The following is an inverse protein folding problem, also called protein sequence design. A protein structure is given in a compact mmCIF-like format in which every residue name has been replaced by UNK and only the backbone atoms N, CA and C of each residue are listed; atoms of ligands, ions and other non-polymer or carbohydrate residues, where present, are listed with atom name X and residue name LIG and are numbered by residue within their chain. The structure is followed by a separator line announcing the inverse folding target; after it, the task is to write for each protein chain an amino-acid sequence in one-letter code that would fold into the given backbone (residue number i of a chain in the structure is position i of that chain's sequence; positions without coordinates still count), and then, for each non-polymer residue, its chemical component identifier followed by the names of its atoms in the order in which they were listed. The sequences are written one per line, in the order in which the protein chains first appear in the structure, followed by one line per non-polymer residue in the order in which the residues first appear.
data_IF_706742822739
#
_entry.id   IF_706742822739
#
_cell.length_a   1.000
_cell.length_b   1.000
_cell.length_c   1.000
_cell.angle_alpha   90.00
_cell.angle_beta   90.00
_cell.angle_gamma   90.00
#
_symmetry.space_group_name_H-M   'P 1'
#
loop_
_entity.id
_entity.type
_entity.pdbx_description
1 polymer ?
#
# COMPACT_ATOMS: atom_id res chain seq x y z
N UNK A 1 26.56 3.08 6.65
CA UNK A 1 26.23 1.99 7.81
C UNK A 1 24.22 2.35 7.99
N UNK A 2 23.89 1.29 6.95
CA UNK A 2 22.38 1.38 7.15
C UNK A 2 21.73 0.26 8.36
N UNK A 3 21.25 0.33 9.05
CA UNK A 3 20.91 -0.48 10.06
C UNK A 3 19.50 -1.68 8.89
N UNK A 4 19.90 -2.71 9.66
CA UNK A 4 18.41 -3.55 8.58
C UNK A 4 17.15 -3.23 9.05
N UNK A 5 16.68 -2.95 8.21
CA UNK A 5 14.76 -2.80 8.45
C UNK A 5 14.70 -3.63 9.13
N UNK A 6 13.97 -3.94 10.51
CA UNK A 6 13.92 -4.44 11.25
C UNK A 6 12.27 -5.43 10.36
N UNK A 7 12.04 -6.80 10.50
CA UNK A 7 11.34 -7.46 9.40
C UNK A 7 9.40 -7.50 10.27
N UNK A 8 8.76 -6.42 9.52
CA UNK A 8 7.28 -5.97 10.18
C UNK A 8 7.55 -4.98 10.23
N UNK A 9 8.35 -3.98 10.73
CA UNK A 9 8.51 -2.92 11.37
C UNK A 9 9.22 -1.29 10.40
N UNK A 10 8.60 -1.86 9.35
CA UNK A 10 9.16 -0.78 8.21
C UNK A 10 8.28 0.77 8.64
N UNK A 11 9.45 1.42 9.22
CA UNK A 11 8.94 2.66 9.02
C UNK A 11 9.40 3.53 7.84
N UNK A 12 8.50 4.15 6.94
CA UNK A 12 8.78 4.90 5.91
C UNK A 12 9.72 6.26 6.37
N UNK A 13 10.92 6.25 5.05
CA UNK A 13 11.63 7.47 5.21
C UNK A 13 10.98 8.74 5.08
N UNK A 14 10.76 10.00 5.58
CA UNK A 14 10.54 10.79 5.55
C UNK A 14 11.32 11.71 4.72
N UNK A 15 10.96 12.05 3.80
CA UNK A 15 11.98 12.69 2.59
C UNK A 15 11.20 14.27 2.64
N UNK A 16 12.16 15.07 2.82
CA UNK A 16 11.63 16.98 1.79
C UNK A 16 11.96 17.00 0.85
N UNK A 17 12.23 16.54 -0.02
CA UNK A 17 12.65 16.46 -1.60
C UNK A 17 12.08 15.11 -2.01
N UNK A 18 11.00 14.44 -2.85
CA UNK A 18 10.80 13.53 -3.81
C UNK A 18 12.57 12.86 -4.30
N UNK A 19 13.06 11.77 -4.19
CA UNK A 19 14.52 11.48 -5.16
C UNK A 19 14.18 11.30 -6.38
N UNK A 20 15.34 11.70 -7.28
CA UNK A 20 14.94 11.71 -8.77
C UNK A 20 14.38 10.32 -9.15
N UNK A 21 13.23 11.06 -10.68
CA UNK A 21 12.43 9.60 -10.71
C UNK A 21 11.24 9.26 -9.84
N UNK A 22 11.37 10.01 -8.62
CA UNK A 22 10.13 9.51 -7.81
C UNK A 22 8.85 10.09 -8.13
N UNK A 23 7.97 10.10 -8.03
CA UNK A 23 6.30 11.07 -7.91
C UNK A 23 5.51 11.56 -6.38
N UNK A 24 5.23 12.13 -6.38
CA UNK A 24 4.32 12.52 -5.06
C UNK A 24 3.07 12.72 -5.29
N UNK A 25 2.65 11.35 -4.72
CA UNK A 25 0.78 11.55 -4.33
C UNK A 25 0.28 11.35 -3.35
N UNK A 26 -0.66 12.50 -3.01
CA UNK A 26 -1.98 12.55 -1.89
C UNK A 26 -2.71 11.59 -1.58
N UNK A 27 -2.36 11.06 0.04
CA UNK A 27 -3.61 9.87 -0.39
C UNK A 27 -4.73 11.15 0.63
N UNK A 28 -5.49 10.93 -0.55
CA UNK A 28 -6.93 11.62 -0.66
C UNK A 28 -8.32 10.56 0.25
N UNK A 29 -7.83 9.25 0.27
CA UNK A 29 -8.67 8.50 0.98
C UNK A 29 -8.75 7.80 2.36
N UNK A 30 -9.20 7.47 3.32
CA UNK A 30 -9.15 7.14 3.99
C UNK A 30 -8.97 5.53 4.07
N UNK A 31 -8.37 5.05 3.11
CA UNK A 31 -7.56 4.02 2.84
C UNK A 31 -5.95 4.55 3.85
N UNK A 32 -4.95 4.12 4.25
CA UNK A 32 -4.58 2.53 4.18
C UNK A 32 -4.07 1.91 5.54
N UNK A 33 -3.30 0.71 5.92
CA UNK A 33 -2.72 0.13 6.69
C UNK A 33 -1.62 1.24 7.52
N UNK A 34 -1.50 1.20 8.27
CA UNK A 34 -0.91 2.16 9.75
C UNK A 34 -0.21 2.72 9.76
N UNK A 35 0.72 3.33 8.78
CA UNK A 35 1.74 3.98 8.53
C UNK A 35 1.41 5.29 7.55
N UNK A 36 0.40 5.60 6.69
CA UNK A 36 0.11 6.79 6.46
C UNK A 36 -1.21 7.02 6.50
N UNK A 37 -1.52 8.27 6.51
CA UNK A 37 -2.90 8.59 7.24
C UNK A 37 -3.35 9.66 5.91
N UNK A 38 -4.68 9.88 5.76
CA UNK A 38 -5.52 10.65 4.99
C UNK A 38 -5.09 12.14 4.87
N UNK A 39 -4.37 12.47 3.88
CA UNK A 39 -4.10 14.27 3.79
C UNK A 39 -2.08 14.05 3.81
N UNK A 40 -1.93 13.17 4.19
CA UNK A 40 -0.81 12.58 3.92
C UNK A 40 -0.04 12.53 2.23
N UNK A 41 1.17 13.17 1.87
CA UNK A 41 1.59 12.86 0.82
C UNK A 41 3.04 11.83 0.95
N UNK A 42 2.37 10.65 -0.14
CA UNK A 42 4.38 9.61 -0.28
C UNK A 42 4.51 9.70 -1.75
N UNK A 43 6.05 9.51 -1.26
CA UNK A 43 6.73 9.10 -2.30
C UNK A 43 6.46 7.65 -2.84
N UNK A 44 6.16 7.81 -4.19
CA UNK A 44 6.35 6.68 -5.72
C UNK A 44 7.31 6.64 -6.39
N UNK A 45 8.10 5.17 -6.49
CA UNK A 45 8.71 5.19 -7.34
C UNK A 45 8.31 4.43 -8.04
N UNK A 46 8.20 4.83 -9.57
CA UNK A 46 7.24 4.45 -10.30
C UNK A 46 8.15 3.22 -11.11
N UNK A 47 9.53 3.11 -10.99
CA UNK A 47 10.53 2.09 -11.34
C UNK A 47 10.61 0.61 -10.93
N UNK A 48 9.39 0.52 -10.26
CA UNK A 48 9.74 -0.58 -9.08
C UNK A 48 8.36 -0.98 -9.31
N UNK A 49 7.78 -1.51 -10.10
CA UNK A 49 6.40 -2.40 -9.91
C UNK A 49 6.53 -3.76 -10.02
N UNK A 50 7.80 -4.69 -9.16
CA UNK A 50 7.41 -5.84 -8.75
C UNK A 50 6.76 -6.11 -7.66
N UNK A 51 5.11 -6.91 -7.27
CA UNK A 51 4.41 -6.97 -6.32
C UNK A 51 5.68 -7.80 -5.53
N UNK A 52 5.28 -7.42 -4.28
CA UNK A 52 5.99 -7.43 -2.67
C UNK A 52 4.89 -8.06 -1.31
N UNK A 53 5.05 -9.00 -1.18
CA UNK A 53 3.75 -9.32 0.12
C UNK A 53 4.51 -8.13 1.44
N UNK A 54 2.64 -7.73 1.37
CA UNK A 54 2.85 -6.82 2.47
C UNK A 54 3.05 -5.28 2.18
N UNK A 55 3.78 -4.77 1.15
CA UNK A 55 3.83 -3.58 0.87
C UNK A 55 2.57 -2.57 -0.03
N UNK A 56 2.95 -1.50 0.18
CA UNK A 56 1.91 -0.58 -0.30
C UNK A 56 2.13 0.04 -1.82
N UNK A 57 1.47 -0.38 -2.68
CA UNK A 57 1.74 0.51 -3.92
C UNK A 57 0.77 1.75 -4.07
N UNK A 58 1.13 2.72 -5.09
CA UNK A 58 0.50 3.36 -5.66
C UNK A 58 -0.47 2.46 -6.89
N UNK A 59 -1.79 1.81 -7.01
CA UNK A 59 -2.23 1.33 -8.32
C UNK A 59 -3.36 2.19 -8.49
N UNK A 60 -3.80 1.44 -9.86
CA UNK A 60 -4.92 2.05 -10.87
C UNK A 60 -5.68 0.92 -11.36
N UNK A 61 -6.84 1.76 -10.93
CA UNK A 61 -7.42 0.45 -11.27
C UNK A 61 -8.15 0.03 -13.03
N UNK A 62 -8.83 -0.23 -13.39
CA UNK A 62 -9.48 -0.68 -14.57
C UNK A 62 -10.39 0.67 -14.61
N UNK A 63 -11.12 1.26 -14.30
CA UNK A 63 -11.74 2.49 -14.07
C UNK A 63 -11.10 4.00 -14.41
N UNK A 64 -9.43 3.97 -14.07
CA UNK A 64 -8.14 4.60 -14.17
C UNK A 64 -8.45 5.30 -12.57
N UNK A 65 -9.36 4.80 -11.77
CA UNK A 65 -9.25 5.35 -10.15
C UNK A 65 -7.62 5.27 -9.65
N UNK A 66 -7.19 5.88 -9.29
CA UNK A 66 -5.91 5.53 -8.04
C UNK A 66 -6.20 5.78 -6.89
N UNK A 67 -5.58 4.53 -6.14
CA UNK A 67 -5.49 4.73 -4.88
C UNK A 67 -4.33 3.85 -3.91
N UNK A 68 -3.74 4.17 -2.57
CA UNK A 68 -3.05 3.24 -1.95
C UNK A 68 -3.54 1.66 -1.73
N UNK A 69 -2.80 0.37 -2.22
CA UNK A 69 -3.03 -0.25 -1.78
C UNK A 69 -1.97 -1.58 -1.15
N UNK A 70 -2.28 -2.47 -0.50
CA UNK A 70 -1.57 -3.46 -0.20
C UNK A 70 -1.25 -4.52 -1.20
N UNK A 71 -0.20 -5.01 -1.38
CA UNK A 71 -0.67 -6.08 -1.77
C UNK A 71 -0.18 -7.77 -0.97
N UNK A 72 -1.01 -8.60 -1.37
CA UNK A 72 -0.86 -9.80 -0.47
C UNK A 72 -0.29 -10.96 -1.65
N UNK A 73 0.55 -11.87 -1.45
CA UNK A 73 0.91 -13.14 -1.84
C UNK A 73 -0.35 -13.88 -0.94
N UNK A 74 -0.82 -14.91 -1.12
CA UNK A 74 -1.97 -15.81 -0.69
C UNK A 74 -1.63 -17.09 -0.88
N UNK A 75 -0.68 -18.36 -0.38
CA UNK A 75 -1.22 -19.50 -1.28
C UNK A 75 -2.49 -20.40 -0.78
N UNK A 76 -2.68 -21.03 -1.97
CA UNK A 76 -4.51 -21.89 -1.62
C UNK A 76 -4.53 -21.97 -2.67
N UNK A 77 -5.77 -23.44 -2.50
CA UNK A 77 -5.87 -24.35 -3.72
C UNK A 77 -7.12 -23.41 -4.76
N UNK A 78 -6.66 -23.24 -5.90
CA UNK A 78 -7.35 -22.39 -6.65
C UNK A 78 -7.27 -23.17 -8.38
N UNK A 79 -8.72 -22.71 -8.88
CA UNK A 79 -8.98 -23.40 -10.03
C UNK A 79 -9.75 -24.54 -9.65
N UNK A 80 -10.67 -24.95 -10.93
CA UNK A 80 -11.33 -26.08 -11.05
C UNK A 80 -10.68 -26.35 -12.24
N UNK A 81 -9.83 -27.70 -12.21
CA UNK A 81 -9.56 -28.13 -13.54
C UNK A 81 -10.63 -28.98 -14.21
N UNK A 82 -10.70 -29.87 -15.81
CA UNK A 82 -11.50 -30.15 -16.05
C UNK A 82 -11.93 -31.59 -15.22
N UNK A 83 -11.20 -31.78 -14.10
CA UNK A 83 -11.49 -33.20 -13.82
C UNK A 83 -11.91 -32.85 -12.43
N UNK A 84 -12.50 -31.57 -11.76
CA UNK A 84 -12.65 -30.78 -10.26
C UNK A 84 -11.57 -30.60 -9.51
N UNK A 85 -10.33 -31.15 -9.91
CA UNK A 85 -9.16 -30.92 -9.20
C UNK A 85 -8.55 -28.85 -8.86
N UNK A 86 -8.22 -28.71 -7.33
CA UNK A 86 -7.65 -27.89 -7.31
C UNK A 86 -6.62 -28.19 -7.44
N UNK A 87 -5.25 -27.07 -8.08
CA UNK A 87 -4.12 -26.62 -8.07
C UNK A 87 -3.43 -26.07 -6.69
N UNK A 88 -2.96 -26.50 -6.02
CA UNK A 88 -1.94 -25.66 -4.99
C UNK A 88 -0.85 -24.23 -5.63
N UNK A 89 -1.62 -22.96 -5.48
CA UNK A 89 -1.33 -22.03 -6.01
C UNK A 89 -0.46 -21.06 -4.92
N UNK A 90 0.73 -20.14 -5.43
CA UNK A 90 -0.07 -18.21 -4.89
C UNK A 90 -0.18 -17.92 -5.52
N UNK A 91 -1.06 -16.47 -5.52
CA UNK A 91 -1.78 -15.72 -6.02
C UNK A 91 -2.40 -14.50 -5.25
N UNK A 92 -1.42 -13.22 -6.19
CA UNK A 92 -1.59 -11.95 -5.35
C UNK A 92 -3.10 -11.24 -5.35
N UNK A 93 -3.28 -10.62 -4.28
CA UNK A 93 -4.41 -9.63 -3.69
C UNK A 93 -4.39 -8.51 -3.70
N UNK A 94 -4.70 -7.27 -3.84
CA UNK A 94 -4.76 -6.22 -3.52
C UNK A 94 -5.87 -5.36 -2.64
N UNK A 95 -5.42 -5.37 -1.59
CA UNK A 95 -6.02 -5.02 -0.60
C UNK A 95 -6.07 -3.55 -0.09
N UNK A 96 -7.30 -2.85 0.15
CA UNK A 96 -7.26 -1.64 0.46
C UNK A 96 -7.85 -1.66 1.66
N UNK A 97 -7.42 -1.11 2.74
CA UNK A 97 -7.58 -1.43 4.42
C UNK A 97 -8.43 0.47 4.28
N UNK A 98 -9.77 0.17 4.87
CA UNK A 98 -10.39 1.32 5.40
C UNK A 98 -11.07 1.55 6.50
N UNK A 99 -10.59 2.31 7.44
CA UNK A 99 -11.36 2.37 8.93
C UNK A 99 -12.32 3.23 8.68
N UNK A 100 -13.46 2.61 8.74
CA UNK A 100 -15.12 3.08 9.38
C UNK A 100 -15.23 3.50 10.74
N UNK A 101 -15.45 4.75 10.76
CA UNK A 101 -15.86 5.57 12.10
C UNK A 101 -17.71 5.04 12.01
N UNK A 102 -18.18 4.31 13.02
CA UNK A 102 -19.60 3.17 13.26
C UNK A 102 -20.09 4.41 13.40
N UNK A 103 -21.05 4.91 12.45
CA UNK A 103 -21.88 6.11 12.36
C UNK A 103 -23.06 5.88 13.40
N UNK A 104 -23.62 4.68 13.93
CA UNK A 104 -24.80 4.26 14.83
C UNK A 104 -24.17 4.05 16.12
N UNK A 105 -23.11 3.55 16.46
CA UNK A 105 -22.69 2.82 17.69
C UNK A 105 -21.74 4.00 18.60
N UNK A 106 -21.30 4.72 17.89
CA UNK A 106 -20.66 5.67 18.96
C UNK A 106 -18.74 5.04 19.30
N UNK A 107 -18.95 3.66 18.82
CA UNK A 107 -17.60 2.92 19.00
C UNK A 107 -16.96 2.72 17.47
N UNK A 108 -15.60 2.71 17.37
CA UNK A 108 -14.47 2.63 16.32
C UNK A 108 -14.83 1.47 16.19
N UNK A 109 -15.09 1.27 14.67
CA UNK A 109 -15.74 -0.02 13.96
C UNK A 109 -14.45 -0.74 13.51
N UNK A 110 -13.87 -1.47 13.93
CA UNK A 110 -12.56 -2.02 13.45
C UNK A 110 -12.53 -2.03 12.16
N UNK A 111 -10.96 -1.94 11.68
CA UNK A 111 -10.63 -1.90 10.20
C UNK A 111 -11.11 -2.75 9.42
N UNK A 112 -11.73 -2.44 8.19
CA UNK A 112 -12.56 -2.89 7.28
C UNK A 112 -11.74 -3.61 6.08
N UNK A 113 -10.83 -4.67 5.74
CA UNK A 113 -10.30 -4.80 4.33
C UNK A 113 -11.32 -5.00 3.27
N UNK A 114 -10.91 -4.19 2.13
CA UNK A 114 -11.51 -4.52 0.80
C UNK A 114 -10.36 -5.22 -0.09
N UNK A 115 -10.61 -6.85 -0.93
CA UNK A 115 -9.71 -6.96 -1.13
C UNK A 115 -10.21 -7.44 -2.60
N UNK A 116 -9.40 -7.09 -3.48
CA UNK A 116 -9.21 -7.56 -4.77
C UNK A 116 -8.66 -8.58 -5.40
N UNK A 117 -8.74 -9.71 -5.98
CA UNK A 117 -8.35 -11.07 -6.74
C UNK A 117 -9.16 -12.21 -6.51
N UNK A 118 -8.32 -13.24 -6.83
CA UNK A 118 -6.71 -13.49 -6.55
C UNK A 118 -6.71 -13.14 -8.38
N UNK A 119 -5.24 -12.88 -8.32
CA UNK A 119 -4.27 -12.27 -9.24
C UNK A 119 -2.77 -12.91 -9.57
N UNK A 120 -2.96 -13.61 -10.57
CA UNK A 120 -1.43 -14.09 -11.15
C UNK A 120 -0.32 -12.92 -11.56
N UNK A 121 0.76 -13.10 -11.36
CA UNK A 121 1.90 -12.09 -11.18
C UNK A 121 1.96 -10.90 -12.08
N UNK A 122 1.76 -11.25 -13.48
CA UNK A 122 1.33 -10.66 -14.39
C UNK A 122 -0.06 -9.75 -14.48
N UNK A 123 -0.77 -9.99 -13.57
CA UNK A 123 -1.81 -9.34 -14.03
C UNK A 123 -2.38 -8.57 -12.76
N UNK A 124 -1.77 -8.41 -11.75
CA UNK A 124 -1.31 -7.54 -10.46
C UNK A 124 -0.19 -6.57 -11.05
N UNK A 125 0.76 -6.95 -11.79
CA UNK A 125 1.94 -5.64 -12.31
C UNK A 125 0.90 -5.22 -13.27
N UNK A 126 0.44 -5.29 -14.08
CA UNK A 126 -0.62 -4.15 -14.97
C UNK A 126 -1.45 -3.07 -14.10
N UNK A 127 -1.57 -3.26 -12.90
CA UNK A 127 -2.52 -2.23 -11.96
C UNK A 127 -1.40 -1.17 -11.12
N UNK A 128 -0.17 -1.89 -10.84
CA UNK A 128 1.02 -1.34 -9.98
C UNK A 128 1.81 -0.04 -10.75
N UNK A 129 1.41 1.27 -10.52
CA UNK A 129 2.28 2.22 -10.97
C UNK A 129 3.54 2.52 -10.12
N UNK A 130 3.76 1.87 -9.06
CA UNK A 130 5.13 2.12 -8.91
C UNK A 130 4.88 1.96 -7.16
N UNK A 131 6.12 1.49 -5.72
CA UNK A 131 6.21 0.97 -4.43
C UNK A 131 6.28 2.24 -4.10
N UNK A 132 5.23 2.62 -2.53
CA UNK A 132 5.67 3.78 -1.98
C UNK A 132 6.43 3.37 -1.29
N UNK A 133 7.80 4.17 -1.22
CA UNK A 133 9.27 4.39 -0.49
C UNK A 133 9.49 5.38 0.42
N UNK A 134 8.40 5.96 0.63
CA UNK A 134 8.65 7.40 1.52
C UNK A 134 6.93 7.81 2.28
N UNK A 135 7.13 9.02 2.83
CA UNK A 135 6.24 9.75 2.72
C UNK A 135 6.76 11.72 2.79
N UNK A 136 6.30 11.98 1.86
CA UNK A 136 6.80 13.31 1.54
C UNK A 136 6.24 14.39 2.65
N UNK A 137 7.39 15.15 2.98
CA UNK A 137 6.83 16.44 4.15
C UNK A 137 8.12 17.51 4.15
N UNK A 138 7.31 18.15 3.24
CA UNK A 138 8.57 19.43 2.97
C UNK A 138 8.67 20.35 4.09
N UNK A 139 9.93 21.13 4.85
CA UNK A 139 10.31 21.35 5.90
C UNK A 139 10.26 20.44 7.33
N UNK A 140 9.88 19.14 7.23
CA UNK A 140 10.01 18.25 8.42
C UNK A 140 11.28 18.68 9.71
N UNK A 141 11.93 18.46 8.98
CA UNK A 141 12.98 19.26 9.88
C UNK A 141 12.86 20.69 10.98
N UNK A 142 12.74 21.36 10.13
CA UNK A 142 12.22 22.94 10.47
C UNK A 142 10.88 22.87 11.54
N UNK A 143 10.38 21.57 11.01
CA UNK A 143 8.74 21.78 11.84
C UNK A 143 9.17 20.57 12.97
N UNK A 144 9.87 19.84 13.12
CA UNK A 144 10.49 19.43 14.52
C UNK A 144 11.18 20.01 15.72
N UNK A 145 11.96 20.62 15.00
CA UNK A 145 12.77 21.79 16.14
C UNK A 145 11.74 23.28 16.79
N UNK A 146 10.57 23.31 15.93
CA UNK A 146 9.79 24.37 16.30
C UNK A 146 8.78 23.33 17.34
N UNK A 147 8.67 22.10 17.80
CA UNK A 147 7.86 21.34 18.31
C UNK A 147 9.41 21.26 19.73
N UNK A 148 10.42 21.25 19.90
CA UNK A 148 11.15 20.59 21.29
C UNK A 148 11.91 21.97 21.44
N UNK A 149 11.48 22.86 21.25
CA UNK A 149 11.49 24.24 21.49
C UNK A 149 10.04 24.51 22.60
#
# INVERSE_FOLDING_TARGET
MTDPQQPGLRSYIVYDEPPAGCIVFENVRASVGCHVHTGEYVVIDPSDSDPMHGELFLIQWSTGAQELAETRLREGRYGVGPNGESELCSLWWIEVTQRMVGLLSGRASGPTRWGDGPYREQHVREKLIGRVVGIYQPDFRTALERRAA
#
